data_IF_082089083086
#
_entry.id   IF_082089083086
#
_cell.length_a   1.000
_cell.length_b   1.000
_cell.length_c   1.000
_cell.angle_alpha   90.00
_cell.angle_beta   90.00
_cell.angle_gamma   90.00
#
_symmetry.space_group_name_H-M   'P 1'
#
loop_
_entity.id
_entity.type
_entity.pdbx_description
1 polymer ?
#
# COMPACT_ATOMS: atom_id res chain seq x y z
N UNK A 1 -8.30 11.61 18.27
CA UNK A 1 -8.17 10.10 18.33
C UNK A 1 -7.88 9.63 19.70
N UNK A 2 -8.77 8.89 20.24
CA UNK A 2 -8.71 8.14 21.90
C UNK A 2 -7.57 7.16 21.18
N UNK A 3 -6.74 6.88 21.82
CA UNK A 3 -6.52 5.21 21.38
C UNK A 3 -6.72 4.55 22.47
N UNK A 4 -7.77 3.26 21.79
CA UNK A 4 -8.06 1.86 22.66
C UNK A 4 -6.72 1.32 23.33
N UNK A 5 -6.62 1.43 24.45
CA UNK A 5 -5.50 0.71 24.98
C UNK A 5 -5.44 -1.01 24.79
N UNK A 6 -4.08 -1.70 24.21
CA UNK A 6 -4.13 -2.88 24.31
C UNK A 6 -4.52 -3.79 25.53
N UNK A 7 -4.98 -4.30 25.46
CA UNK A 7 -4.81 -5.83 26.62
C UNK A 7 -3.32 -6.12 26.73
N UNK A 8 -3.03 -6.53 27.87
CA UNK A 8 -1.81 -7.00 28.37
C UNK A 8 -1.58 -8.43 27.61
N UNK A 9 -1.83 -9.00 26.67
CA UNK A 9 -1.95 -10.01 25.91
C UNK A 9 -1.35 -9.67 24.39
N UNK A 10 -2.46 -8.69 24.05
CA UNK A 10 -2.06 -7.62 22.74
C UNK A 10 -0.12 -7.41 22.56
N UNK A 11 -0.01 -6.40 24.04
CA UNK A 11 1.48 -5.72 24.47
C UNK A 11 2.21 -6.54 24.54
N UNK A 12 1.72 -7.78 25.01
CA UNK A 12 2.71 -9.08 25.29
C UNK A 12 3.15 -10.13 23.92
N UNK A 13 2.30 -9.67 22.76
CA UNK A 13 2.43 -10.11 21.34
C UNK A 13 2.87 -9.14 21.16
N UNK A 14 3.33 -8.00 21.00
CA UNK A 14 3.52 -6.76 20.17
C UNK A 14 5.30 -6.89 20.38
N UNK A 15 5.83 -7.37 21.58
CA UNK A 15 6.70 -7.30 22.07
C UNK A 15 7.72 -8.42 22.00
N UNK A 16 7.09 -9.60 21.20
CA UNK A 16 7.96 -11.04 20.59
C UNK A 16 7.93 -10.16 19.05
N UNK A 17 9.29 -10.66 19.18
CA UNK A 17 9.54 -10.28 17.81
C UNK A 17 10.18 -11.60 16.98
N UNK A 18 9.45 -11.67 16.12
CA UNK A 18 8.87 -13.11 15.05
C UNK A 18 10.07 -12.83 13.96
N UNK A 19 10.33 -13.99 13.95
CA UNK A 19 11.16 -14.78 12.25
C UNK A 19 10.36 -14.05 11.19
N UNK A 20 10.93 -13.14 10.10
CA UNK A 20 9.93 -13.15 8.57
C UNK A 20 9.18 -14.45 8.61
N UNK A 21 9.73 -15.54 8.50
CA UNK A 21 9.35 -16.83 7.98
C UNK A 21 7.85 -17.05 8.83
N UNK A 22 8.08 -16.57 10.20
CA UNK A 22 6.81 -16.55 10.81
C UNK A 22 5.88 -15.41 10.74
N UNK A 23 6.65 -14.47 9.95
CA UNK A 23 5.18 -13.14 10.31
C UNK A 23 4.46 -13.45 8.76
N UNK A 24 5.20 -14.24 7.79
CA UNK A 24 4.64 -14.50 6.04
C UNK A 24 3.53 -15.38 6.72
N UNK A 25 3.42 -16.25 7.43
CA UNK A 25 2.17 -17.01 7.74
C UNK A 25 1.49 -16.00 8.99
N UNK A 26 1.75 -15.79 9.73
CA UNK A 26 1.10 -15.32 10.89
C UNK A 26 0.69 -14.09 11.67
N UNK A 27 1.21 -13.10 10.51
CA UNK A 27 0.97 -11.82 10.64
C UNK A 27 -0.30 -11.25 10.42
N UNK A 28 -0.45 -9.88 11.12
CA UNK A 28 -2.11 -9.77 10.98
C UNK A 28 -3.23 -10.33 11.45
N UNK A 29 -3.36 -11.50 12.03
CA UNK A 29 -4.43 -12.09 11.85
C UNK A 29 -4.97 -12.95 12.83
N UNK A 30 -5.67 -12.59 13.31
CA UNK A 30 -6.37 -12.93 14.78
C UNK A 30 -7.59 -13.56 14.68
N UNK A 31 -7.59 -14.77 15.16
CA UNK A 31 -8.65 -15.91 14.96
C UNK A 31 -10.09 -15.28 15.53
N UNK A 32 -11.18 -15.57 14.01
CA UNK A 32 -12.29 -14.74 14.62
C UNK A 32 -13.03 -15.84 15.73
N UNK A 33 -14.01 -15.33 16.25
CA UNK A 33 -14.94 -16.31 16.87
C UNK A 33 -15.39 -17.62 16.17
N UNK A 34 -15.62 -17.79 15.30
CA UNK A 34 -15.65 -19.19 14.31
C UNK A 34 -14.55 -20.02 14.74
N UNK A 35 -13.45 -19.85 15.50
CA UNK A 35 -11.78 -20.47 15.24
C UNK A 35 -11.65 -20.69 14.31
N UNK A 36 -11.48 -20.25 12.91
CA UNK A 36 -11.32 -20.52 11.57
C UNK A 36 -9.28 -20.09 11.99
N UNK A 37 -8.68 -20.97 11.67
CA UNK A 37 -7.29 -20.88 11.15
C UNK A 37 -7.05 -20.33 9.90
N UNK A 38 -7.52 -20.38 9.04
CA UNK A 38 -7.34 -19.32 8.00
C UNK A 38 -7.92 -18.10 7.66
N UNK A 39 -7.58 -17.36 6.99
CA UNK A 39 -8.17 -15.42 6.95
C UNK A 39 -9.34 -15.78 6.28
N UNK A 40 -10.42 -15.82 6.58
CA UNK A 40 -11.82 -16.01 6.23
C UNK A 40 -11.80 -14.96 4.80
N UNK A 41 -12.96 -15.41 3.86
CA UNK A 41 -13.17 -14.61 2.75
C UNK A 41 -14.19 -14.21 3.01
N UNK A 42 -14.83 -12.58 3.25
CA UNK A 42 -15.85 -11.49 3.78
C UNK A 42 -15.97 -11.29 2.39
N UNK A 43 -16.79 -12.49 1.75
CA UNK A 43 -17.40 -11.33 0.42
C UNK A 43 -19.02 -11.23 0.15
N UNK A 44 -18.64 -9.53 0.78
CA UNK A 44 -19.64 -8.31 1.11
C UNK A 44 -19.40 -7.66 0.23
N UNK A 45 -20.31 -6.40 -0.15
CA UNK A 45 -19.89 -5.46 0.09
C UNK A 45 -20.56 -3.91 1.18
N UNK A 46 -21.07 -4.59 1.77
CA UNK A 46 -21.35 -3.57 2.94
C UNK A 46 -21.51 -4.47 4.60
N UNK A 47 -21.85 -3.91 5.68
CA UNK A 47 -21.38 -4.67 6.57
C UNK A 47 -22.72 -3.33 7.54
N UNK A 48 -23.44 -4.50 8.15
CA UNK A 48 -24.36 -4.07 9.33
C UNK A 48 -24.33 -3.21 10.28
N UNK A 49 -24.81 -2.22 10.95
CA UNK A 49 -24.75 -1.56 12.10
C UNK A 49 -25.37 -1.95 13.14
N UNK A 50 -24.83 -2.21 14.39
CA UNK A 50 -26.36 -2.10 15.37
C UNK A 50 -27.22 -1.33 16.02
N UNK A 51 -26.98 -0.39 15.76
CA UNK A 51 -27.97 1.18 15.58
C UNK A 51 -27.12 2.08 15.30
N UNK A 52 -27.69 3.54 15.17
CA UNK A 52 -27.05 4.76 14.54
C UNK A 52 -26.13 5.30 15.05
N UNK A 53 -26.14 5.15 16.26
CA UNK A 53 -24.92 5.57 17.17
C UNK A 53 -23.49 4.81 16.57
N UNK A 54 -23.64 3.85 16.46
CA UNK A 54 -22.10 2.61 15.75
C UNK A 54 -22.46 3.20 14.38
N UNK A 55 -23.16 3.67 13.72
CA UNK A 55 -23.12 3.66 12.06
C UNK A 55 -22.32 5.41 12.18
N UNK A 56 -22.81 6.33 12.86
CA UNK A 56 -22.19 7.51 13.04
C UNK A 56 -20.95 7.67 13.64
N UNK A 57 -20.61 6.76 14.38
CA UNK A 57 -19.26 6.39 14.85
C UNK A 57 -18.17 6.10 14.03
N UNK A 58 -18.49 4.91 13.03
CA UNK A 58 -17.99 4.44 11.73
C UNK A 58 -17.56 5.51 11.11
N UNK A 59 -18.48 6.06 10.13
CA UNK A 59 -18.75 7.07 9.51
C UNK A 59 -17.89 8.43 10.03
N UNK A 60 -17.87 8.69 11.18
CA UNK A 60 -16.81 9.80 11.60
C UNK A 60 -15.41 8.91 11.94
N UNK A 61 -15.26 8.06 11.51
CA UNK A 61 -13.77 6.68 11.83
C UNK A 61 -13.00 7.20 13.61
N UNK A 62 -14.07 7.63 14.22
CA UNK A 62 -14.18 7.50 15.64
C UNK A 62 -14.23 5.89 16.51
N UNK A 63 -14.98 5.03 15.78
CA UNK A 63 -15.11 3.36 16.26
C UNK A 63 -14.85 2.80 15.35
N UNK A 64 -13.70 1.54 15.29
CA UNK A 64 -13.38 0.44 14.54
C UNK A 64 -14.46 -0.17 13.62
N UNK A 65 -14.40 -0.93 12.64
CA UNK A 65 -15.35 -1.75 12.10
C UNK A 65 -15.79 -1.48 10.48
N UNK A 66 -16.44 -2.19 9.70
CA UNK A 66 -16.40 -2.05 8.08
C UNK A 66 -17.81 -1.48 8.14
N UNK A 67 -17.97 -0.88 7.17
CA UNK A 67 -18.68 -0.18 6.64
C UNK A 67 -18.85 -0.45 5.18
N UNK A 68 -18.11 -0.43 4.20
CA UNK A 68 -18.25 -0.79 2.90
C UNK A 68 -16.99 -1.36 2.36
N UNK A 69 -16.82 -3.06 1.60
CA UNK A 69 -15.75 -3.08 1.24
C UNK A 69 -14.43 -2.13 0.34
N UNK A 70 -14.86 -0.95 -0.37
CA UNK A 70 -14.34 -0.07 -0.98
C UNK A 70 -13.67 0.17 0.27
N UNK A 71 -13.80 0.64 1.22
CA UNK A 71 -13.32 1.40 2.21
C UNK A 71 -12.50 0.44 2.99
N UNK A 72 -12.79 -0.35 3.66
CA UNK A 72 -11.77 -1.54 4.05
C UNK A 72 -12.87 -2.85 4.12
N UNK A 73 -11.65 -4.30 4.03
CA UNK A 73 -12.22 -5.37 4.27
C UNK A 73 -11.82 -6.49 4.84
N UNK A 74 -12.54 -6.92 6.28
CA UNK A 74 -11.15 -7.80 6.69
C UNK A 74 -10.62 -8.59 6.45
N UNK A 75 -10.56 -9.28 4.96
CA UNK A 75 -10.06 -10.41 4.01
C UNK A 75 -8.77 -8.84 3.49
N UNK A 76 -8.87 -8.13 3.38
CA UNK A 76 -7.77 -7.24 2.59
C UNK A 76 -7.23 -6.48 3.63
N UNK A 77 -7.59 -6.32 4.53
CA UNK A 77 -6.83 -5.82 6.05
C UNK A 77 -5.77 -6.10 6.20
N UNK A 78 -5.83 -8.38 6.37
CA UNK A 78 -4.90 -8.81 7.03
C UNK A 78 -3.72 -8.88 6.15
N UNK A 79 -4.36 -8.39 4.56
CA UNK A 79 -3.28 -8.66 3.51
C UNK A 79 -2.38 -7.03 3.68
N UNK A 80 -3.06 -5.87 3.77
CA UNK A 80 -2.44 -4.71 3.90
C UNK A 80 -1.42 -4.63 5.46
N UNK A 81 -2.02 -5.11 6.50
CA UNK A 81 -0.85 -5.04 7.63
C UNK A 81 -0.24 -6.04 7.59
N UNK A 82 -0.36 -7.49 6.96
CA UNK A 82 1.07 -7.96 6.64
C UNK A 82 2.26 -7.74 6.08
N UNK A 83 1.43 -7.34 5.19
CA UNK A 83 2.81 -6.52 4.21
C UNK A 83 3.43 -5.11 5.08
N UNK A 84 2.67 -4.48 5.35
CA UNK A 84 2.81 -3.16 5.94
C UNK A 84 3.91 -4.09 7.21
N UNK A 85 3.92 -5.20 8.28
CA UNK A 85 4.82 -5.19 9.09
C UNK A 85 5.95 -6.21 8.16
N UNK A 86 5.80 -6.86 7.11
CA UNK A 86 7.40 -7.59 6.15
C UNK A 86 7.86 -6.47 5.97
N UNK A 87 7.47 -5.60 5.37
CA UNK A 87 8.38 -4.30 4.71
C UNK A 87 8.87 -3.06 6.26
N UNK A 88 8.20 -3.49 7.32
CA UNK A 88 8.69 -2.64 8.54
C UNK A 88 7.60 -1.10 8.36
N UNK A 89 6.87 -1.15 7.45
CA UNK A 89 6.07 -0.09 7.16
C UNK A 89 4.92 0.33 7.97
N UNK A 90 4.54 1.63 7.71
CA UNK A 90 3.44 2.05 9.15
C UNK A 90 2.02 1.42 8.61
N UNK A 91 1.57 1.34 6.84
CA UNK A 91 0.94 0.59 6.34
C UNK A 91 0.68 0.00 5.01
N UNK A 92 -0.22 -0.71 5.14
CA UNK A 92 -0.56 -0.77 3.36
C UNK A 92 -2.05 -0.61 2.79
N UNK A 93 -2.50 -0.58 1.41
CA UNK A 93 -3.16 -0.81 1.00
C UNK A 93 -3.44 -1.88 -0.37
N UNK A 94 -4.10 -2.94 -0.47
CA UNK A 94 -4.32 -3.86 -1.24
C UNK A 94 -5.04 -2.73 -2.34
N UNK A 95 -4.91 -3.02 -3.52
CA UNK A 95 -5.49 -2.24 -5.09
C UNK A 95 -5.63 -3.72 -5.99
N UNK A 96 -6.38 -3.48 -7.19
CA UNK A 96 -6.83 -4.27 -7.90
C UNK A 96 -5.44 -4.39 -9.10
N UNK A 97 -4.53 -4.11 -9.14
CA UNK A 97 -3.38 -4.45 -10.17
C UNK A 97 -2.23 -3.65 -9.34
N UNK A 98 -1.10 -4.06 -10.06
CA UNK A 98 0.32 -3.63 -10.13
C UNK A 98 0.14 -2.62 -10.94
N UNK A 99 -0.42 -2.41 -11.91
CA UNK A 99 -0.58 -0.87 -12.39
C UNK A 99 -1.38 -0.39 -11.93
N UNK A 100 -2.62 -0.02 -11.04
CA UNK A 100 -3.06 0.64 -9.93
C UNK A 100 -2.39 0.81 -9.29
N UNK A 101 -1.40 0.77 -8.41
CA UNK A 101 -0.62 0.16 -7.06
C UNK A 101 0.21 1.47 -7.41
N UNK A 102 0.95 1.24 -8.85
CA UNK A 102 2.29 2.32 -9.58
C UNK A 102 1.70 3.49 -9.85
N UNK A 103 0.33 3.22 -10.27
CA UNK A 103 -0.04 4.97 -10.53
C UNK A 103 -0.76 5.45 -9.22
N UNK A 104 -1.20 4.94 -8.34
CA UNK A 104 -1.53 5.92 -6.94
C UNK A 104 -0.70 5.97 -6.26
N UNK A 105 0.49 5.15 -6.53
CA UNK A 105 2.32 5.45 -5.84
C UNK A 105 2.49 7.21 -6.16
N UNK A 106 2.16 7.02 -7.16
CA UNK A 106 2.89 8.26 -8.08
C UNK A 106 1.93 9.44 -8.08
N UNK A 107 0.79 9.40 -8.47
CA UNK A 107 -0.56 10.15 -7.63
C UNK A 107 -0.43 10.74 -6.28
N UNK A 108 0.08 10.07 -5.77
CA UNK A 108 -0.10 10.17 -4.32
C UNK A 108 0.76 11.28 -4.09
N UNK A 109 2.29 11.84 -4.64
CA UNK A 109 3.64 11.94 -3.88
C UNK A 109 3.64 13.41 -5.35
N UNK A 110 2.91 13.37 -6.24
CA UNK A 110 3.35 14.20 -7.53
C UNK A 110 1.95 14.75 -7.86
N UNK A 111 2.06 15.83 -8.54
CA UNK A 111 0.68 16.79 -9.00
C UNK A 111 0.76 17.29 -10.30
N UNK A 112 0.14 18.12 -11.15
CA UNK A 112 0.68 19.02 -12.16
C UNK A 112 2.01 19.65 -12.21
N UNK A 113 2.43 19.29 -13.12
CA UNK A 113 3.96 20.62 -13.09
C UNK A 113 4.96 19.97 -12.28
N UNK A 114 4.83 18.66 -11.51
CA UNK A 114 6.24 17.73 -11.14
C UNK A 114 6.40 17.05 -12.06
N UNK A 115 7.73 16.23 -11.48
CA UNK A 115 8.04 15.80 -12.29
C UNK A 115 8.70 14.21 -11.34
N UNK A 116 8.82 13.21 -11.43
CA UNK A 116 9.50 11.85 -11.51
C UNK A 116 10.64 11.47 -12.46
N UNK A 117 11.82 10.78 -11.45
CA UNK A 117 12.93 10.26 -12.10
C UNK A 117 12.87 8.69 -12.27
N UNK A 118 13.06 8.05 -13.26
CA UNK A 118 12.84 6.82 -13.80
C UNK A 118 14.05 6.11 -14.46
N UNK A 119 14.05 4.94 -14.11
CA UNK A 119 15.08 4.05 -14.65
C UNK A 119 14.48 3.89 -16.08
N UNK A 120 15.45 4.02 -17.34
CA UNK A 120 14.56 2.93 -18.62
C UNK A 120 14.34 1.93 -19.17
N UNK A 121 14.74 1.26 -17.90
CA UNK A 121 14.61 -0.39 -17.97
C UNK A 121 13.34 -1.36 -17.25
N UNK A 122 12.18 -0.22 -17.39
CA UNK A 122 10.65 -0.47 -16.57
C UNK A 122 10.00 -1.54 -17.60
N UNK A 123 9.28 -2.41 -16.44
CA UNK A 123 8.16 -2.95 -17.03
C UNK A 123 7.39 -2.05 -18.34
N UNK A 124 6.60 -2.81 -19.68
CA UNK A 124 6.54 -2.13 -20.38
C UNK A 124 4.93 -1.38 -19.90
N UNK A 125 4.96 -1.76 -19.10
CA UNK A 125 3.08 -1.09 -18.77
C UNK A 125 3.75 -0.08 -18.00
N UNK A 126 4.23 -0.45 -17.51
CA UNK A 126 5.05 0.71 -16.34
C UNK A 126 5.80 2.54 -16.96
N UNK A 127 6.64 1.57 -18.17
CA UNK A 127 6.94 2.85 -19.16
C UNK A 127 5.47 3.15 -20.08
N UNK A 128 5.18 2.98 -20.52
CA UNK A 128 3.62 3.47 -21.28
C UNK A 128 2.79 4.18 -20.38
N UNK A 129 2.85 4.00 -18.89
CA UNK A 129 2.09 5.04 -17.88
C UNK A 129 2.71 6.13 -17.96
N UNK A 130 4.11 5.95 -17.87
CA UNK A 130 4.92 7.10 -17.53
C UNK A 130 5.30 8.12 -18.76
N UNK A 131 5.33 7.28 -19.84
CA UNK A 131 5.46 7.67 -21.51
C UNK A 131 3.87 8.47 -22.07
N UNK A 132 3.04 7.93 -21.60
CA UNK A 132 1.56 8.42 -22.36
C UNK A 132 0.86 8.89 -21.17
N UNK A 133 0.89 8.56 -20.25
CA UNK A 133 -0.03 8.90 -19.18
C UNK A 133 -0.07 9.86 -18.61
N UNK A 134 0.73 9.43 -17.59
CA UNK A 134 1.29 10.85 -16.24
C UNK A 134 1.23 12.09 -17.56
N UNK A 135 2.24 12.30 -18.24
CA UNK A 135 1.96 13.72 -19.07
C UNK A 135 0.65 14.43 -19.24
N UNK A 136 -0.24 13.55 -19.62
CA UNK A 136 -1.69 13.69 -19.62
C UNK A 136 -2.19 14.83 -18.70
N UNK A 137 -1.83 14.06 -16.89
CA UNK A 137 -1.81 14.66 -15.93
C UNK A 137 -1.33 15.64 -15.66
N UNK A 138 -0.20 16.16 -16.46
CA UNK A 138 0.29 17.26 -16.28
C UNK A 138 1.69 16.65 -15.72
N UNK A 139 2.00 15.31 -15.20
CA UNK A 139 3.52 14.99 -14.57
C UNK A 139 4.30 14.37 -15.75
N UNK A 140 5.65 14.97 -15.45
CA UNK A 140 7.12 14.92 -16.23
C UNK A 140 7.48 13.61 -15.86
N UNK A 141 8.11 12.48 -16.75
CA UNK A 141 9.18 11.36 -16.68
C UNK A 141 10.41 11.86 -16.72
N UNK A 142 11.50 11.70 -16.00
CA UNK A 142 13.03 11.65 -16.64
C UNK A 142 13.49 10.40 -17.00
N UNK A 143 13.30 9.75 -18.02
CA UNK A 143 14.26 8.34 -18.02
C UNK A 143 15.84 8.68 -18.03
N UNK A 144 16.57 7.93 -17.07
CA UNK A 144 17.49 7.69 -17.03
C UNK A 144 18.40 6.51 -17.09
N UNK A 145 19.45 6.47 -17.48
CA UNK A 145 20.38 4.46 -17.15
C UNK A 145 20.59 4.63 -15.97
N UNK A 146 19.76 3.27 -15.49
CA UNK A 146 19.76 2.49 -13.93
C UNK A 146 21.27 2.19 -13.13
N UNK A 147 22.29 2.06 -14.47
CA UNK A 147 23.52 1.71 -14.00
C UNK A 147 24.54 3.33 -13.74
N UNK A 148 23.85 4.22 -13.59
CA UNK A 148 24.83 5.78 -13.58
C UNK A 148 23.75 6.47 -13.00
N UNK A 149 24.53 6.60 -11.58
CA UNK A 149 24.14 7.16 -10.38
C UNK A 149 24.15 8.71 -10.99
N UNK A 150 25.10 9.14 -11.97
CA UNK A 150 24.93 10.59 -11.95
C UNK A 150 23.96 11.25 -12.63
N UNK A 151 23.47 10.58 -13.37
CA UNK A 151 22.07 10.38 -14.26
C UNK A 151 21.16 10.84 -13.76
N UNK A 152 20.84 9.91 -12.71
CA UNK A 152 19.65 10.47 -11.28
C UNK A 152 19.98 11.40 -10.96
N UNK A 153 21.25 11.89 -10.48
CA UNK A 153 21.75 13.15 -9.32
C UNK A 153 20.91 14.11 -9.97
N UNK A 154 22.39 13.82 -11.54
CA UNK A 154 21.65 15.17 -12.47
C UNK A 154 20.06 15.29 -12.76
N UNK A 155 19.25 14.27 -12.87
CA UNK A 155 18.00 14.43 -13.27
C UNK A 155 16.97 14.73 -12.45
N UNK A 156 17.36 15.29 -11.05
CA UNK A 156 16.67 15.52 -9.64
C UNK A 156 16.68 17.00 -9.81
N UNK A 157 15.32 17.88 -9.70
CA UNK A 157 15.43 19.27 -9.67
C UNK A 157 14.33 19.71 -8.52
N UNK A 158 14.03 20.42 -8.72
CA UNK A 158 13.02 20.83 -7.28
C UNK A 158 11.64 20.70 -7.33
N UNK A 159 11.33 20.14 -8.53
CA UNK A 159 9.76 19.49 -8.53
C UNK A 159 9.77 18.02 -8.66
N UNK A 160 11.18 17.64 -8.87
CA UNK A 160 11.19 16.43 -8.37
C UNK A 160 10.48 15.71 -7.45
N UNK A 161 9.75 14.86 -7.72
CA UNK A 161 8.61 14.18 -6.52
C UNK A 161 8.87 12.82 -5.92
N UNK A 162 9.50 12.16 -6.94
CA UNK A 162 9.70 10.26 -6.72
C UNK A 162 10.98 9.90 -7.94
N UNK A 163 11.81 9.17 -7.01
CA UNK A 163 12.40 8.47 -8.20
C UNK A 163 11.76 6.82 -8.39
N UNK A 164 11.88 6.17 -9.21
CA UNK A 164 11.15 4.82 -9.43
C UNK A 164 12.50 4.51 -10.31
N UNK A 165 12.66 2.47 -9.82
CA UNK A 165 13.27 2.06 -10.19
C UNK A 165 12.22 0.36 -9.69
N UNK A 166 12.64 -0.65 -10.76
CA UNK A 166 12.39 -1.71 -10.43
C UNK A 166 13.86 -2.68 -10.00
N UNK A 167 13.59 -3.59 -9.18
CA UNK A 167 15.04 -4.14 -8.43
C UNK A 167 15.28 -5.55 -9.58
N UNK A 168 14.25 -6.19 -9.84
CA UNK A 168 14.69 -6.76 -11.18
C UNK A 168 13.98 -6.13 -12.66
N UNK A 169 14.49 -5.72 -13.38
CA UNK A 169 13.89 -5.48 -14.54
C UNK A 169 13.30 -6.93 -15.53
N UNK A 170 12.31 -5.55 -16.36
CA UNK A 170 11.75 -6.69 -17.00
C UNK A 170 11.49 -6.33 -18.64
N UNK A 171 11.70 -7.25 -19.86
CA UNK A 171 12.54 -8.37 -19.51
C UNK A 171 14.27 -8.96 -19.58
N UNK A 172 14.70 -7.87 -19.27
CA UNK A 172 16.29 -7.70 -19.11
C UNK A 172 16.66 -8.77 -18.19
N UNK A 173 15.77 -8.80 -16.78
CA UNK A 173 16.73 -9.06 -15.44
C UNK A 173 18.12 -8.50 -15.45
N UNK A 174 17.61 -7.08 -15.60
CA UNK A 174 18.85 -6.08 -15.14
C UNK A 174 18.14 -5.01 -14.12
#
# INVERSE_FOLDING_TARGET
MKFIPLDEWELKLMSKQYKFETLQLHASHTVDPTGSRAVPIYQTTSFVFKDAEEAAGRFALTNPGGIYSRLGNPTTDVLDARVAQLEGGAGGIAVASGSAAITYSILNVASAGDNIVAASTLYGGTYNLFTATLPRLGIETKFVNPDNLEEFEAAIDDNTKAVYIETIGNPGIN
#
